data_IF_222762771455
#
_entry.id   IF_222762771455
#
_cell.length_a   1.000
_cell.length_b   1.000
_cell.length_c   1.000
_cell.angle_alpha   90.00
_cell.angle_beta   90.00
_cell.angle_gamma   90.00
#
_symmetry.space_group_name_H-M   'P 1'
#
loop_
_entity.id
_entity.type
_entity.pdbx_description
1 polymer ?
#
# COMPACT_ATOMS: atom_id res chain seq x y z
N UNK A 1 -47.19 53.40 -30.22
CA UNK A 1 -47.47 52.46 -29.29
C UNK A 1 -47.25 51.04 -29.91
N UNK A 2 -46.79 49.94 -29.91
CA UNK A 2 -45.34 49.54 -29.04
C UNK A 2 -44.25 49.35 -29.94
N UNK A 3 -43.37 48.66 -29.53
CA UNK A 3 -42.26 47.53 -29.39
C UNK A 3 -41.26 47.43 -30.56
N UNK A 4 -40.05 46.94 -30.07
CA UNK A 4 -38.83 46.40 -30.52
C UNK A 4 -38.51 45.40 -31.09
N UNK A 5 -37.89 45.66 -32.24
CA UNK A 5 -36.51 44.77 -31.83
C UNK A 5 -35.64 44.26 -33.24
N UNK A 6 -34.49 44.41 -33.73
CA UNK A 6 -33.19 43.41 -34.05
C UNK A 6 -32.23 43.70 -34.97
N UNK A 7 -31.14 43.37 -34.82
CA UNK A 7 -30.18 42.68 -35.77
C UNK A 7 -29.72 44.26 -36.45
N UNK A 8 -28.22 44.47 -36.62
CA UNK A 8 -26.80 43.39 -37.13
C UNK A 8 -25.43 44.18 -37.12
N UNK A 9 -24.68 43.64 -36.14
CA UNK A 9 -23.18 44.45 -36.20
C UNK A 9 -22.29 43.45 -35.96
N UNK A 10 -22.32 42.42 -37.04
CA UNK A 10 -20.98 41.53 -37.11
C UNK A 10 -20.02 42.55 -37.48
N UNK A 11 -18.69 42.64 -36.68
CA UNK A 11 -17.32 42.23 -37.56
C UNK A 11 -16.50 43.06 -36.70
N UNK A 12 -16.04 41.74 -35.52
CA UNK A 12 -14.39 41.66 -34.80
C UNK A 12 -14.78 40.34 -33.48
N UNK A 13 -14.69 39.69 -33.53
CA UNK A 13 -14.27 38.33 -32.59
C UNK A 13 -14.49 37.30 -33.41
N UNK A 14 -13.15 37.21 -34.66
CA UNK A 14 -12.41 35.87 -35.26
C UNK A 14 -11.54 35.65 -34.81
N UNK A 15 -10.67 35.59 -34.12
CA UNK A 15 -8.98 35.89 -33.71
C UNK A 15 -8.38 35.91 -32.38
N UNK A 16 -9.44 35.43 -31.48
CA UNK A 16 -9.36 34.82 -30.05
C UNK A 16 -10.18 33.72 -29.34
N UNK A 17 -10.20 32.84 -30.11
CA UNK A 17 -10.90 31.37 -29.87
C UNK A 17 -9.78 30.05 -30.72
N UNK A 18 -8.65 30.14 -30.79
CA UNK A 18 -7.78 29.15 -31.17
C UNK A 18 -6.26 29.24 -30.17
N UNK A 19 -6.27 29.52 -28.75
CA UNK A 19 -5.56 29.69 -28.13
C UNK A 19 -5.76 29.15 -26.48
N UNK A 20 -6.65 28.03 -26.85
CA UNK A 20 -6.85 26.98 -25.54
C UNK A 20 -7.26 25.90 -26.47
N UNK A 21 -6.54 24.87 -26.75
CA UNK A 21 -6.67 23.58 -27.18
C UNK A 21 -5.32 22.98 -27.57
N UNK A 22 -4.07 23.06 -26.53
CA UNK A 22 -3.19 22.22 -26.09
C UNK A 22 -2.93 21.82 -24.97
N UNK A 23 -4.28 21.18 -24.41
CA UNK A 23 -3.82 20.21 -22.92
C UNK A 23 -3.08 19.22 -23.89
N UNK A 24 -2.13 19.13 -23.84
CA UNK A 24 -0.97 18.16 -24.21
C UNK A 24 -1.98 16.95 -23.16
N UNK A 25 -1.76 15.83 -24.05
CA UNK A 25 -1.85 14.76 -23.55
C UNK A 25 -0.85 14.49 -22.78
N UNK A 26 -0.76 14.83 -21.17
CA UNK A 26 0.14 13.89 -20.38
C UNK A 26 -0.38 12.84 -20.58
N UNK A 27 0.12 11.56 -20.90
CA UNK A 27 0.00 10.06 -20.77
C UNK A 27 -0.63 9.97 -19.22
N UNK A 28 -1.91 9.43 -20.02
CA UNK A 28 -2.08 9.27 -18.05
C UNK A 28 -1.46 7.69 -17.41
N UNK A 29 -0.86 8.13 -16.89
CA UNK A 29 0.01 7.05 -16.16
C UNK A 29 -0.86 6.51 -14.99
N UNK A 30 -1.01 5.38 -15.84
CA UNK A 30 -2.34 4.38 -14.25
C UNK A 30 -1.13 3.34 -13.82
N UNK A 31 -0.81 3.47 -12.43
CA UNK A 31 -0.09 2.51 -11.76
C UNK A 31 -0.48 0.99 -11.68
N UNK A 32 0.26 0.02 -12.12
CA UNK A 32 -0.13 -1.18 -12.02
C UNK A 32 0.50 -1.80 -11.32
N UNK A 33 0.07 -2.90 -10.27
CA UNK A 33 1.30 -3.66 -9.09
C UNK A 33 2.24 -4.36 -10.25
N UNK A 34 3.57 -5.06 -10.05
CA UNK A 34 4.41 -5.03 -10.32
C UNK A 34 4.66 -6.46 -9.61
N UNK A 35 4.48 -7.11 -8.47
CA UNK A 35 4.43 -8.42 -7.82
C UNK A 35 3.54 -8.18 -6.85
N UNK A 36 3.38 -9.36 -5.86
CA UNK A 36 2.57 -10.02 -5.01
C UNK A 36 3.26 -9.60 -3.19
N UNK A 37 2.35 -8.73 -2.99
CA UNK A 37 2.33 -8.17 -1.17
C UNK A 37 2.43 -9.62 -0.35
N UNK A 38 2.25 -10.86 -0.38
CA UNK A 38 2.62 -12.29 0.19
C UNK A 38 3.11 -13.47 -0.57
N UNK A 39 3.96 -14.09 -0.28
CA UNK A 39 4.66 -15.15 -0.83
C UNK A 39 3.51 -16.13 -1.15
N UNK A 40 2.53 -16.13 -0.07
CA UNK A 40 1.59 -17.91 -0.29
C UNK A 40 -0.01 -17.38 -0.22
N UNK A 41 0.00 -18.00 -0.89
CA UNK A 41 -1.81 -18.14 -1.51
C UNK A 41 -2.49 -18.55 -0.25
N UNK A 42 -2.03 -19.81 0.79
CA UNK A 42 -2.33 -20.58 1.82
C UNK A 42 -3.06 -19.49 2.96
N UNK A 43 -3.93 -19.51 3.12
CA UNK A 43 -5.03 -18.62 4.02
C UNK A 43 -4.36 -18.94 5.84
N UNK A 44 -3.55 -17.95 6.14
CA UNK A 44 -3.15 -18.23 7.32
C UNK A 44 -3.82 -17.51 8.71
N UNK A 45 -4.74 -18.52 9.66
CA UNK A 45 -5.81 -18.21 10.23
C UNK A 45 -5.23 -17.75 11.68
N UNK A 46 -3.99 -17.42 11.89
CA UNK A 46 -3.46 -17.13 13.05
C UNK A 46 -3.27 -15.25 13.79
N UNK A 47 -3.63 -14.40 12.70
CA UNK A 47 -3.40 -13.59 13.33
C UNK A 47 -4.80 -13.14 13.77
N UNK A 48 -5.09 -12.35 15.26
CA UNK A 48 -6.33 -11.51 15.39
C UNK A 48 -6.51 -10.09 14.43
N UNK A 49 -8.04 -10.84 13.98
CA UNK A 49 -8.61 -9.81 12.79
C UNK A 49 -9.45 -8.30 13.68
N UNK A 50 -9.36 -8.76 14.52
CA UNK A 50 -10.09 -7.87 15.89
C UNK A 50 -10.02 -7.69 17.12
N UNK A 51 -10.10 -6.57 17.94
CA UNK A 51 -9.13 -5.98 19.22
C UNK A 51 -8.54 -5.22 18.93
N UNK A 52 -7.45 -5.22 19.24
CA UNK A 52 -5.74 -4.09 18.82
C UNK A 52 -5.03 -4.89 18.38
N UNK A 53 -4.75 -4.66 17.19
CA UNK A 53 -3.16 -4.94 16.47
C UNK A 53 -2.01 -3.88 16.63
N UNK A 54 -1.18 -4.44 17.52
CA UNK A 54 -0.30 -3.13 17.66
C UNK A 54 1.01 -3.41 16.46
N UNK A 55 1.42 -2.19 15.72
CA UNK A 55 2.30 -2.09 15.09
C UNK A 55 3.36 -0.88 15.52
N UNK A 56 4.64 -1.95 15.20
CA UNK A 56 6.01 -1.09 15.38
C UNK A 56 7.02 -1.40 14.36
N UNK A 57 7.09 0.28 13.80
CA UNK A 57 7.84 0.18 12.82
C UNK A 57 9.63 1.00 13.29
N UNK A 58 10.24 0.23 12.07
CA UNK A 58 11.46 1.47 12.37
C UNK A 58 12.04 1.97 10.86
N UNK A 59 12.79 3.02 10.73
CA UNK A 59 13.45 3.39 9.60
C UNK A 59 14.21 2.73 9.55
N UNK A 60 14.66 2.57 8.08
CA UNK A 60 15.81 1.54 7.61
C UNK A 60 16.39 2.56 6.55
N UNK A 61 18.12 2.64 6.59
CA UNK A 61 18.50 2.93 5.33
C UNK A 61 19.71 2.42 4.86
N UNK A 62 20.54 2.41 3.90
CA UNK A 62 21.32 2.03 3.45
C UNK A 62 22.73 2.15 3.52
N UNK A 63 24.06 1.72 3.16
CA UNK A 63 25.34 2.54 2.70
C UNK A 63 24.72 3.10 1.38
N UNK A 64 25.63 4.52 1.47
CA UNK A 64 25.32 5.40 0.43
C UNK A 64 26.23 4.83 -0.84
N UNK A 65 25.43 4.76 -2.30
CA UNK A 65 25.50 4.85 -3.23
C UNK A 65 25.70 6.19 -4.41
N UNK A 66 26.02 5.48 -5.90
CA UNK A 66 25.32 6.48 -6.95
C UNK A 66 24.95 5.58 -7.98
N UNK A 67 24.17 4.10 -7.37
CA UNK A 67 23.88 3.35 -8.33
C UNK A 67 22.62 3.76 -9.32
N UNK A 68 23.01 3.70 -10.68
CA UNK A 68 21.72 4.35 -11.53
C UNK A 68 20.43 3.69 -11.45
N UNK A 69 21.13 2.02 -10.91
CA UNK A 69 19.35 1.37 -10.77
C UNK A 69 18.99 1.35 -10.12
N UNK A 70 18.56 2.26 -8.90
CA UNK A 70 18.27 2.47 -7.62
C UNK A 70 17.94 3.92 -7.42
N UNK A 71 16.99 3.76 -6.89
CA UNK A 71 16.54 5.38 -6.67
C UNK A 71 17.07 5.95 -5.83
N UNK A 72 17.73 7.30 -5.62
CA UNK A 72 18.26 8.12 -5.25
C UNK A 72 19.53 7.28 -4.31
N UNK A 73 20.38 7.85 -3.42
CA UNK A 73 21.26 7.64 -2.87
C UNK A 73 21.42 6.48 -1.60
N UNK A 74 19.84 5.51 -1.40
CA UNK A 74 19.81 4.64 -0.59
C UNK A 74 19.69 5.50 1.34
N UNK A 75 19.61 6.94 1.72
CA UNK A 75 19.36 7.36 2.63
C UNK A 75 18.71 8.07 2.75
N UNK A 76 17.71 8.62 4.11
CA UNK A 76 16.44 9.62 4.31
C UNK A 76 16.56 11.07 3.84
N UNK A 77 18.37 11.45 4.72
CA UNK A 77 18.60 13.29 4.39
C UNK A 77 19.26 13.56 2.77
N UNK A 78 19.11 14.02 2.17
CA UNK A 78 19.99 14.24 0.86
C UNK A 78 19.53 12.53 -0.09
N UNK A 79 18.65 12.07 -0.01
CA UNK A 79 18.65 10.78 -1.10
C UNK A 79 18.06 10.59 -1.82
N UNK A 80 17.16 11.37 -1.86
CA UNK A 80 15.98 11.80 -2.93
C UNK A 80 16.27 13.49 -3.46
N UNK A 81 16.78 13.92 -4.58
CA UNK A 81 17.15 15.23 -4.79
C UNK A 81 16.11 15.97 -5.45
N UNK A 82 15.50 14.90 -6.10
CA UNK A 82 14.50 15.25 -7.26
C UNK A 82 12.93 15.80 -6.00
N UNK A 83 12.70 15.38 -5.10
CA UNK A 83 11.78 15.73 -4.37
C UNK A 83 12.33 17.12 -3.73
N UNK A 84 13.76 17.20 -3.32
CA UNK A 84 13.98 18.82 -3.18
C UNK A 84 14.09 19.83 -3.69
N UNK A 85 13.89 19.15 -5.37
CA UNK A 85 14.23 20.28 -6.24
C UNK A 85 13.03 20.60 -6.66
N UNK A 86 11.99 19.45 -7.01
CA UNK A 86 10.84 20.01 -7.46
C UNK A 86 9.14 19.16 -6.63
N UNK A 87 9.28 19.75 -4.99
CA UNK A 87 8.00 19.25 -3.74
C UNK A 87 7.20 19.37 -4.52
N UNK A 88 6.79 17.85 -4.12
CA UNK A 88 5.22 17.30 -4.58
C UNK A 88 4.11 17.78 -3.41
N UNK A 89 2.77 18.12 -4.00
CA UNK A 89 1.87 18.24 -2.93
C UNK A 89 1.42 17.34 -2.41
N UNK A 90 1.46 15.76 -2.95
CA UNK A 90 1.10 14.24 -1.70
C UNK A 90 2.44 14.08 -0.77
N UNK A 91 2.67 13.70 -0.09
CA UNK A 91 3.91 12.93 0.78
C UNK A 91 4.84 14.19 0.35
N UNK A 92 4.80 15.23 0.76
CA UNK A 92 6.14 16.36 0.87
C UNK A 92 6.90 16.35 1.87
N UNK A 93 8.10 16.36 1.53
CA UNK A 93 9.56 16.23 2.45
C UNK A 93 9.33 17.43 3.92
N UNK A 94 9.51 16.87 5.11
CA UNK A 94 10.51 16.26 5.70
C UNK A 94 9.93 14.49 5.55
N UNK A 95 10.84 13.38 5.32
CA UNK A 95 10.16 12.00 5.33
C UNK A 95 10.66 11.59 6.67
N UNK A 96 10.47 11.98 7.53
CA UNK A 96 11.09 11.33 9.01
C UNK A 96 9.71 10.54 10.11
N UNK A 97 9.92 10.65 11.05
CA UNK A 97 9.35 9.92 12.13
C UNK A 97 8.15 10.13 11.75
N UNK A 98 7.77 11.64 12.49
CA UNK A 98 5.91 12.28 12.31
C UNK A 98 5.80 11.52 10.88
N UNK A 99 6.28 11.66 9.24
CA UNK A 99 5.34 11.57 8.10
C UNK A 99 5.33 10.23 8.52
N UNK A 100 6.11 9.08 8.93
CA UNK A 100 5.55 7.71 9.03
C UNK A 100 4.46 7.50 10.12
N UNK A 101 4.42 7.98 10.74
CA UNK A 101 3.21 8.34 12.50
C UNK A 101 2.32 8.78 11.57
N UNK A 102 2.34 9.81 10.82
CA UNK A 102 0.95 10.04 9.88
C UNK A 102 0.66 9.14 8.95
N UNK A 103 1.18 8.70 8.50
CA UNK A 103 0.91 7.29 7.64
C UNK A 103 -0.03 6.32 8.25
N UNK A 104 0.85 5.73 9.73
CA UNK A 104 0.49 5.04 10.52
C UNK A 104 -0.95 5.40 11.20
N UNK A 105 -1.52 6.68 11.36
CA UNK A 105 -2.65 7.15 12.15
C UNK A 105 -3.52 7.39 10.49
N UNK A 106 -2.99 7.70 9.55
CA UNK A 106 -4.00 7.30 8.55
C UNK A 106 -4.40 5.55 8.67
N UNK A 107 -3.70 4.61 8.54
CA UNK A 107 -4.15 3.27 8.38
C UNK A 107 -5.10 2.79 9.36
N UNK A 108 -4.76 3.72 10.95
CA UNK A 108 -5.53 2.97 11.86
C UNK A 108 -6.65 3.60 11.49
N UNK A 109 -6.80 4.82 11.33
CA UNK A 109 -8.67 5.37 11.05
C UNK A 109 -9.18 4.72 9.87
N UNK A 110 -8.25 3.85 8.39
CA UNK A 110 -9.13 3.00 7.76
C UNK A 110 -9.03 2.18 8.46
N UNK A 111 -8.41 1.41 8.75
CA UNK A 111 -9.49 -0.23 10.23
C UNK A 111 -10.06 0.15 11.10
N UNK A 112 -10.27 0.86 11.50
CA UNK A 112 -11.60 1.33 12.50
C UNK A 112 -12.44 1.87 11.79
N UNK A 113 -12.43 2.59 10.70
CA UNK A 113 -13.40 2.62 10.00
C UNK A 113 -14.13 1.22 9.09
N UNK A 114 -13.45 0.78 8.18
CA UNK A 114 -13.68 -0.19 7.56
C UNK A 114 -14.03 -1.36 8.33
N UNK A 115 -13.76 -1.76 9.70
CA UNK A 115 -13.83 -2.70 10.54
C UNK A 115 -15.04 -2.48 11.35
N UNK A 116 -15.69 -1.45 11.27
CA UNK A 116 -16.89 -0.79 12.22
C UNK A 116 -16.44 -0.81 13.55
N UNK A 117 -15.19 -0.04 14.00
CA UNK A 117 -14.48 -0.40 15.09
C UNK A 117 -13.95 -1.66 15.63
N UNK A 118 -14.73 -2.11 15.12
CA UNK A 118 -13.83 -3.50 15.47
C UNK A 118 -12.36 -4.13 15.57
N UNK A 119 -11.38 -3.80 14.76
CA UNK A 119 -9.99 -3.62 14.94
C UNK A 119 -9.75 -1.88 14.69
N UNK A 120 -8.91 -2.11 16.39
CA UNK A 120 -7.98 -0.65 16.26
C UNK A 120 -6.58 -0.75 16.14
N UNK A 121 -5.94 0.01 15.58
CA UNK A 121 -4.00 -0.12 15.83
C UNK A 121 -3.51 0.72 16.86
N UNK A 122 -2.24 0.39 17.55
CA UNK A 122 -2.01 0.88 18.41
C UNK A 122 -0.53 0.98 17.63
N UNK A 123 0.17 1.98 17.27
CA UNK A 123 1.18 1.99 16.47
C UNK A 123 2.37 2.85 17.00
N UNK A 124 3.77 2.44 17.03
CA UNK A 124 4.39 3.40 17.40
C UNK A 124 5.95 3.10 15.99
N UNK A 125 6.32 4.33 15.62
CA UNK A 125 7.77 4.22 14.96
C UNK A 125 8.90 4.44 16.44
N UNK A 126 9.77 3.60 15.95
CA UNK A 126 11.09 4.45 16.45
C UNK A 126 11.87 5.51 16.24
N UNK A 127 12.61 6.00 17.21
CA UNK A 127 13.41 7.24 17.23
C UNK A 127 14.14 6.93 16.20
N UNK A 128 14.93 6.16 16.02
CA UNK A 128 16.36 6.04 14.89
C UNK A 128 15.98 5.90 13.99
N UNK A 129 16.89 6.01 13.09
CA UNK A 129 17.65 5.70 11.91
C UNK A 129 18.43 4.63 11.53
N UNK A 130 17.87 3.71 11.24
CA UNK A 130 19.19 1.87 11.14
C UNK A 130 19.95 2.36 10.21
N UNK A 131 20.68 2.44 9.97
CA UNK A 131 21.76 1.91 8.83
C UNK A 131 22.27 0.63 8.88
N UNK A 132 22.28 0.26 7.30
CA UNK A 132 22.47 -1.35 6.82
C UNK A 132 24.16 -1.34 6.93
N UNK A 133 24.74 -2.57 6.53
CA UNK A 133 26.03 -2.91 6.38
C UNK A 133 26.21 -2.93 4.97
N UNK A 134 25.29 -3.64 4.12
CA UNK A 134 25.26 -3.48 2.41
C UNK A 134 24.32 -2.31 1.70
N UNK A 135 24.67 -2.11 0.67
CA UNK A 135 24.14 -1.21 -0.70
C UNK A 135 22.71 -1.63 -0.61
N UNK A 136 21.96 -0.78 -1.20
CA UNK A 136 20.14 -1.08 -1.58
C UNK A 136 20.25 -2.25 -1.90
N UNK A 137 21.26 -2.36 -3.30
CA UNK A 137 20.70 -3.33 -4.75
C UNK A 137 21.58 -5.07 -4.20
N UNK A 138 21.87 -4.99 -3.22
CA UNK A 138 22.54 -6.30 -2.06
C UNK A 138 21.01 -6.85 -1.78
N UNK A 139 20.19 -6.32 -1.08
CA UNK A 139 19.03 -7.09 -0.96
C UNK A 139 17.86 -6.85 -1.90
N UNK A 140 18.06 -6.26 -3.46
CA UNK A 140 16.72 -6.39 -4.10
C UNK A 140 16.83 -8.09 -4.90
N UNK A 141 15.89 -8.22 -5.16
CA UNK A 141 15.51 -9.42 -5.86
C UNK A 141 15.61 -9.20 -7.43
N UNK A 142 16.71 -9.37 -7.89
CA UNK A 142 16.85 -9.48 -9.57
C UNK A 142 17.09 -10.32 -10.40
N UNK A 143 16.59 -10.29 -11.59
CA UNK A 143 17.41 -11.52 -12.62
C UNK A 143 16.01 -12.33 -13.41
N UNK A 144 15.99 -13.20 -14.39
CA UNK A 144 14.70 -13.80 -14.77
C UNK A 144 14.23 -15.01 -13.83
N UNK A 145 15.06 -15.72 -12.95
CA UNK A 145 14.15 -16.49 -11.73
C UNK A 145 15.26 -15.61 -10.36
N UNK A 146 14.25 -14.66 -9.98
CA UNK A 146 14.63 -14.70 -9.03
C UNK A 146 14.21 -15.19 -7.91
N UNK A 147 14.92 -14.88 -6.48
CA UNK A 147 13.94 -15.66 -5.16
C UNK A 147 13.78 -14.65 -4.32
N UNK A 148 12.89 -14.52 -3.20
CA UNK A 148 13.36 -13.90 -2.42
C UNK A 148 14.01 -13.55 -0.85
N UNK A 149 14.86 -14.10 -0.65
CA UNK A 149 15.91 -14.84 0.10
C UNK A 149 16.58 -13.92 0.37
N UNK A 150 16.80 -12.78 -0.13
CA UNK A 150 17.35 -11.27 -0.10
C UNK A 150 16.57 -10.62 0.71
N UNK A 151 15.24 -10.62 1.01
CA UNK A 151 14.39 -9.63 1.08
C UNK A 151 13.73 -10.07 2.93
N UNK A 152 14.45 -11.87 2.78
CA UNK A 152 14.59 -12.18 4.62
C UNK A 152 15.60 -11.61 4.89
N UNK A 153 17.10 -12.14 4.12
CA UNK A 153 17.95 -11.16 4.66
C UNK A 153 17.54 -9.81 4.97
N UNK A 154 17.29 -8.82 4.01
CA UNK A 154 17.09 -7.21 4.52
C UNK A 154 16.23 -7.23 6.16
N UNK A 155 15.25 -7.87 5.86
CA UNK A 155 14.42 -8.22 7.75
C UNK A 155 15.41 -8.49 8.10
N UNK A 156 16.39 -9.62 8.22
CA UNK A 156 17.25 -9.65 9.44
C UNK A 156 18.09 -8.68 9.95
N UNK A 157 18.83 -8.05 8.89
CA UNK A 157 19.71 -7.23 8.74
C UNK A 157 19.44 -6.20 9.92
N UNK A 158 17.54 -5.42 9.39
CA UNK A 158 17.09 -4.48 9.80
C UNK A 158 17.12 -4.65 11.15
N UNK A 159 16.13 -5.76 11.59
CA UNK A 159 15.91 -5.98 13.20
C UNK A 159 17.19 -6.45 13.92
N UNK A 160 18.47 -6.76 13.46
CA UNK A 160 19.90 -7.39 14.19
C UNK A 160 19.90 -5.56 14.49
N UNK A 161 20.20 -4.93 13.52
CA UNK A 161 20.75 -3.16 14.08
C UNK A 161 19.63 -2.37 15.00
N UNK A 162 18.49 -3.33 15.23
CA UNK A 162 17.80 -2.57 15.85
C UNK A 162 18.40 -3.21 17.58
N UNK A 163 18.79 -4.54 17.50
CA UNK A 163 18.88 -5.22 18.60
C UNK A 163 20.37 -5.18 18.93
N UNK A 164 21.26 -4.91 18.25
CA UNK A 164 22.68 -3.99 18.26
C UNK A 164 22.31 -2.49 18.90
N UNK A 165 21.30 -1.76 18.73
CA UNK A 165 20.69 -1.09 19.07
C UNK A 165 20.63 -0.69 20.79
N UNK A 166 20.06 -1.75 20.85
CA UNK A 166 19.83 -1.79 22.91
C UNK A 166 18.29 -2.39 22.63
N UNK A 167 17.73 -2.64 21.38
CA UNK A 167 16.30 -2.85 21.37
C UNK A 167 15.43 -2.07 21.79
N UNK A 168 14.27 -2.17 22.05
CA UNK A 168 13.09 -1.29 22.45
C UNK A 168 12.10 -1.54 23.41
N UNK A 169 11.54 -0.78 23.74
CA UNK A 169 10.16 -1.23 25.04
C UNK A 169 9.08 -2.27 24.00
N UNK A 170 9.54 -3.34 24.66
CA UNK A 170 8.30 -4.74 24.29
C UNK A 170 7.48 -5.19 25.39
N UNK A 171 7.02 -4.34 26.62
CA UNK A 171 6.56 -4.18 27.60
C UNK A 171 4.50 -4.39 26.87
N UNK A 172 4.12 -5.45 26.84
CA UNK A 172 2.75 -5.66 26.61
C UNK A 172 2.63 -5.62 25.53
N UNK A 173 3.42 -6.03 24.16
CA UNK A 173 3.62 -6.40 22.96
C UNK A 173 3.88 -8.00 23.07
N UNK A 174 2.53 -8.53 21.81
CA UNK A 174 2.83 -10.33 21.33
C UNK A 174 3.32 -9.95 19.98
N UNK A 175 4.44 -10.84 20.29
CA UNK A 175 4.68 -11.12 18.89
C UNK A 175 4.14 -11.56 17.84
N UNK A 176 3.44 -12.58 18.01
CA UNK A 176 2.04 -13.35 17.15
C UNK A 176 1.13 -12.24 16.91
N UNK A 177 0.58 -11.11 17.60
CA UNK A 177 -0.42 -9.96 17.18
C UNK A 177 0.53 -8.71 17.30
N UNK A 178 1.83 -8.47 16.90
CA UNK A 178 2.26 -7.66 16.26
C UNK A 178 2.49 -7.34 14.82
N UNK A 179 2.42 -6.28 14.21
CA UNK A 179 2.81 -6.26 13.05
C UNK A 179 3.99 -5.31 13.08
N UNK A 180 4.97 -5.97 12.28
CA UNK A 180 6.75 -5.15 12.01
C UNK A 180 6.77 -4.66 11.16
N UNK A 181 6.94 -3.10 10.60
CA UNK A 181 7.48 -2.75 9.24
C UNK A 181 8.26 -2.04 9.95
N UNK A 182 8.74 -2.28 8.06
CA UNK A 182 10.19 -1.55 8.03
C UNK A 182 9.88 -0.47 7.07
N UNK A 183 10.18 0.88 7.25
CA UNK A 183 10.44 2.00 6.40
C UNK A 183 11.78 2.14 5.82
N UNK A 184 11.79 1.60 4.46
CA UNK A 184 13.01 1.61 4.10
C UNK A 184 13.29 3.01 2.95
N UNK A 185 14.43 3.42 3.35
CA UNK A 185 15.05 4.60 2.25
C UNK A 185 14.84 4.43 0.99
N UNK A 186 14.99 5.32 -0.13
CA UNK A 186 14.44 5.03 -1.48
C UNK A 186 12.48 4.98 -1.95
N UNK A 187 12.97 4.28 -2.77
CA UNK A 187 11.34 4.10 -3.74
C UNK A 187 11.14 3.08 -3.56
N UNK A 188 9.94 2.42 -3.50
CA UNK A 188 9.72 0.66 -3.92
C UNK A 188 9.81 0.49 -5.63
N UNK A 189 10.26 -0.88 -5.55
CA UNK A 189 10.02 -1.20 -7.23
C UNK A 189 8.74 -1.95 -7.45
N UNK A 190 7.25 -1.28 -6.66
CA UNK A 190 6.17 -1.55 -6.41
C UNK A 190 4.96 -1.33 -7.77
N UNK A 191 5.70 -0.31 -8.75
CA UNK A 191 4.77 -0.21 -10.10
C UNK A 191 5.46 -0.34 -11.41
N UNK A 192 4.45 -1.19 -12.18
CA UNK A 192 4.69 -1.55 -13.69
C UNK A 192 5.35 -0.24 -14.80
N UNK A 193 6.44 0.24 -15.23
CA UNK A 193 7.10 0.90 -15.43
C UNK A 193 7.15 0.85 -17.45
N UNK A 194 6.58 -0.16 -17.43
CA UNK A 194 6.37 -0.47 -19.37
C UNK A 194 5.89 0.50 -19.96
N UNK A 195 6.55 1.48 -20.54
CA UNK A 195 5.94 2.24 -21.75
C UNK A 195 5.88 3.42 -21.26
N UNK A 196 6.28 4.14 -19.95
CA UNK A 196 6.53 5.10 -19.36
C UNK A 196 7.16 6.00 -19.60
N UNK A 197 7.85 7.53 -18.93
CA UNK A 197 8.76 7.61 -19.32
C UNK A 197 9.30 8.59 -17.74
N UNK A 198 9.20 7.46 -16.49
CA UNK A 198 9.06 7.56 -15.06
C UNK A 198 10.72 6.83 -15.07
N UNK A 199 11.45 7.48 -14.69
CA UNK A 199 13.01 6.53 -14.23
C UNK A 199 12.56 5.01 -13.54
N UNK A 200 12.74 3.96 -14.31
CA UNK A 200 13.57 2.85 -14.46
C UNK A 200 14.15 2.61 -13.51
N UNK A 201 14.05 2.00 -12.08
CA UNK A 201 15.24 1.66 -11.18
C UNK A 201 15.08 0.20 -11.35
N UNK A 202 15.12 -1.07 -11.26
CA UNK A 202 15.15 -2.44 -11.10
C UNK A 202 15.63 -2.92 -9.73
N UNK A 203 16.48 -2.23 -9.49
CA UNK A 203 17.09 -2.43 -8.34
C UNK A 203 16.79 -1.76 -6.57
N UNK A 204 15.54 -1.20 -6.87
CA UNK A 204 14.74 -1.03 -5.71
C UNK A 204 14.00 -1.79 -5.43
N UNK A 205 13.91 -1.68 -3.87
CA UNK A 205 13.38 -2.92 -3.07
C UNK A 205 11.77 -3.04 -3.47
N UNK A 206 11.30 -4.16 -3.60
CA UNK A 206 10.00 -4.01 -3.50
C UNK A 206 9.39 -4.45 -2.29
N UNK A 207 7.82 -3.97 -1.98
CA UNK A 207 6.85 -3.80 -0.89
C UNK A 207 6.27 -5.21 -0.91
N UNK A 208 6.69 -5.67 0.26
CA UNK A 208 6.72 -7.19 0.13
C UNK A 208 6.27 -7.24 1.88
N UNK A 209 4.90 -8.05 2.08
CA UNK A 209 4.69 -8.52 3.83
C UNK A 209 5.26 -10.39 3.84
N UNK A 210 6.12 -10.54 4.62
CA UNK A 210 6.54 -11.88 4.91
C UNK A 210 6.44 -12.08 6.39
N UNK A 211 6.05 -13.22 6.62
CA UNK A 211 5.45 -13.95 8.20
C UNK A 211 6.40 -14.64 8.35
N UNK A 212 6.49 -15.26 9.71
CA UNK A 212 7.00 -15.89 10.41
C UNK A 212 7.54 -17.19 9.34
N UNK A 213 6.61 -18.07 8.38
CA UNK A 213 6.72 -19.32 8.14
C UNK A 213 7.40 -19.08 6.68
N UNK A 214 7.34 -17.77 5.82
CA UNK A 214 7.98 -17.03 4.75
C UNK A 214 9.32 -17.07 5.39
N UNK A 215 9.10 -16.46 6.49
CA UNK A 215 10.93 -16.44 6.63
C UNK A 215 11.78 -17.19 7.01
N UNK A 216 10.60 -18.51 7.37
CA UNK A 216 11.72 -19.85 7.77
C UNK A 216 11.99 -20.40 6.82
N UNK A 217 11.33 -20.69 5.88
CA UNK A 217 10.97 -20.95 4.25
C UNK A 217 12.36 -20.20 3.56
N UNK A 218 12.63 -19.40 3.38
CA UNK A 218 13.31 -18.39 2.83
C UNK A 218 14.94 -18.35 3.26
N UNK A 219 14.53 -18.13 4.76
CA UNK A 219 16.21 -18.37 5.66
C UNK A 219 16.66 -19.84 5.71
N UNK A 220 16.08 -20.77 4.93
CA UNK A 220 16.00 -22.41 4.83
C UNK A 220 15.95 -22.59 6.71
N UNK A 221 15.14 -21.88 7.36
CA UNK A 221 15.37 -22.53 8.87
C UNK A 221 13.97 -22.77 9.29
N UNK A 222 13.46 -24.56 9.29
CA UNK A 222 12.40 -25.02 9.56
C UNK A 222 11.97 -24.56 10.97
N UNK A 223 13.00 -24.66 11.77
CA UNK A 223 12.78 -24.02 12.99
C UNK A 223 13.17 -22.40 13.66
N UNK A 224 12.88 -21.96 12.57
CA UNK A 224 12.97 -20.58 12.92
C UNK A 224 11.25 -19.80 13.63
N UNK A 225 12.35 -19.22 14.89
CA UNK A 225 11.12 -18.84 15.90
C UNK A 225 11.16 -17.16 16.14
N UNK A 226 11.61 -16.58 14.82
CA UNK A 226 11.71 -14.89 14.82
C UNK A 226 13.01 -14.46 15.65
N UNK A 227 13.30 -13.03 14.69
CA UNK A 227 14.58 -12.19 15.11
C UNK A 227 14.21 -11.93 16.48
N UNK A 228 15.50 -12.54 17.20
CA UNK A 228 15.84 -11.93 19.09
C UNK A 228 15.78 -10.58 18.46
N UNK A 229 15.18 -9.75 19.65
CA UNK A 229 15.69 -8.88 20.24
C UNK A 229 15.12 -8.36 21.86
N UNK A 230 16.08 -7.32 22.51
CA UNK A 230 16.00 -7.18 23.54
C UNK A 230 17.00 -8.26 24.42
N UNK A 231 18.05 -8.71 23.92
CA UNK A 231 19.23 -9.96 24.37
C UNK A 231 18.07 -11.01 24.21
N UNK A 232 17.10 -10.98 23.32
CA UNK A 232 16.51 -12.15 23.28
C UNK A 232 15.21 -12.97 23.80
N UNK A 233 14.62 -11.55 24.53
CA UNK A 233 13.54 -11.37 25.41
C UNK A 233 12.30 -11.41 24.76
N UNK A 234 12.18 -10.95 23.49
CA UNK A 234 11.37 -10.55 22.50
C UNK A 234 12.10 -11.27 20.78
N UNK A 235 10.58 -11.49 20.13
CA UNK A 235 10.63 -12.14 18.54
C UNK A 235 9.96 -11.01 17.64
N UNK A 236 10.65 -11.03 17.09
CA UNK A 236 9.84 -10.02 15.32
C UNK A 236 10.03 -11.19 14.39
N UNK A 237 8.47 -11.58 14.57
CA UNK A 237 8.14 -12.80 13.72
C UNK A 237 7.69 -12.62 12.55
N UNK A 238 7.45 -11.69 11.87
CA UNK A 238 7.15 -10.80 10.55
C UNK A 238 7.44 -9.72 10.45
N UNK A 239 7.80 -9.03 8.85
CA UNK A 239 7.81 -7.69 8.81
C UNK A 239 7.06 -7.50 7.12
N UNK A 240 6.31 -6.04 7.60
CA UNK A 240 5.80 -5.38 5.69
C UNK A 240 7.48 -4.52 5.46
N UNK A 241 7.97 -4.85 4.67
CA UNK A 241 8.44 -4.15 3.57
C UNK A 241 7.61 -2.82 3.11
N UNK A 242 7.94 -1.58 3.22
CA UNK A 242 7.20 -0.18 2.60
C UNK A 242 8.42 0.65 2.57
N UNK A 243 8.70 1.16 1.23
CA UNK A 243 9.21 2.73 1.08
C UNK A 243 8.96 3.66 1.54
N UNK A 244 10.31 4.90 1.88
CA UNK A 244 10.10 5.85 2.00
C UNK A 244 8.83 6.44 1.29
N UNK A 245 8.60 6.36 0.04
CA UNK A 245 7.69 6.86 -0.83
C UNK A 245 7.64 5.55 -1.90
N UNK A 246 6.33 6.40 -2.56
CA UNK A 246 6.34 5.67 -3.93
C UNK A 246 6.58 7.25 -5.14
N UNK A 247 6.04 8.12 -4.49
CA UNK A 247 6.59 9.50 -5.94
C UNK A 247 8.17 9.36 -6.67
N UNK A 248 7.39 9.55 -7.89
CA UNK A 248 8.67 8.89 -8.58
C UNK A 248 9.11 10.14 -9.37
N UNK A 249 10.21 10.36 -10.35
CA UNK A 249 11.13 11.67 -10.98
C UNK A 249 10.71 10.72 -12.54
N UNK A 250 10.56 11.53 -13.15
CA UNK A 250 10.26 11.38 -14.84
C UNK A 250 10.83 12.22 -15.95
N UNK A 251 10.61 12.37 -17.01
CA UNK A 251 11.03 13.23 -18.17
C UNK A 251 9.97 13.38 -18.93
N UNK A 252 9.58 14.66 -19.37
CA UNK A 252 8.74 15.32 -20.24
C UNK A 252 9.39 15.08 -21.56
N UNK A 253 8.45 14.93 -22.92
CA UNK A 253 8.89 14.96 -24.24
C UNK A 253 9.60 16.12 -24.82
N UNK A 254 9.99 17.05 -23.83
CA UNK A 254 10.83 18.25 -23.77
C UNK A 254 12.29 17.95 -22.89
N UNK A 255 12.45 16.54 -22.16
CA UNK A 255 13.61 16.13 -21.29
C UNK A 255 13.64 17.34 -19.77
N UNK A 256 12.54 17.75 -19.97
CA UNK A 256 12.48 18.28 -18.26
C UNK A 256 11.78 17.32 -17.49
N UNK A 257 12.42 17.19 -16.20
CA UNK A 257 12.18 16.82 -14.82
C UNK A 257 11.02 17.00 -14.41
N UNK A 258 10.13 15.65 -13.85
CA UNK A 258 9.05 16.30 -13.33
C UNK A 258 8.86 15.38 -12.47
N UNK A 259 7.78 15.30 -11.50
CA UNK A 259 7.30 14.59 -10.23
C UNK A 259 6.14 13.76 -10.79
N UNK A 260 5.84 12.28 -10.61
CA UNK A 260 4.57 12.01 -10.16
C UNK A 260 4.81 11.60 -9.23
N UNK A 261 3.53 12.31 -8.35
CA UNK A 261 3.44 12.23 -7.12
C UNK A 261 2.44 10.94 -7.28
N UNK A 262 2.62 9.83 -5.95
CA UNK A 262 2.09 8.79 -5.11
C UNK A 262 2.30 8.68 -3.60
N UNK A 263 1.12 8.77 -3.21
CA UNK A 263 1.67 8.52 -1.38
C UNK A 263 1.56 6.83 -1.76
N UNK A 264 2.06 6.56 -0.07
CA UNK A 264 1.97 5.18 0.13
C UNK A 264 1.34 4.74 0.99
N UNK A 265 0.18 5.10 1.20
CA UNK A 265 -1.33 5.12 1.96
C UNK A 265 -1.82 3.59 1.64
N UNK A 266 -2.19 3.46 0.44
CA UNK A 266 -2.84 2.20 -0.10
C UNK A 266 -2.43 1.16 -0.28
N UNK A 267 -0.86 0.87 -0.24
CA UNK A 267 0.22 0.07 0.00
C UNK A 267 0.30 -0.51 1.53
N UNK A 268 0.40 0.59 2.31
CA UNK A 268 0.10 0.02 3.86
C UNK A 268 -0.65 -0.10 4.37
N UNK A 269 -1.69 0.26 4.11
CA UNK A 269 -3.41 -0.38 3.75
C UNK A 269 -3.15 -2.07 3.62
N UNK A 270 -2.94 -1.92 2.61
CA UNK A 270 -2.74 -3.62 1.54
C UNK A 270 -1.65 -4.26 2.59
N UNK A 271 -0.79 -3.93 2.55
CA UNK A 271 0.17 -4.82 3.41
C UNK A 271 0.21 -5.20 4.61
N UNK A 272 -0.94 -4.00 5.72
CA UNK A 272 -1.65 -4.58 6.87
C UNK A 272 -2.89 -5.46 6.45
N UNK A 273 -3.29 -5.21 5.87
CA UNK A 273 -4.27 -6.28 5.36
C UNK A 273 -3.89 -7.64 5.08
N UNK A 274 -3.07 -8.06 4.12
CA UNK A 274 -2.37 -9.05 3.95
C UNK A 274 -1.67 -9.71 5.39
N UNK A 275 -1.25 -8.83 6.15
CA UNK A 275 -0.47 -9.24 7.35
C UNK A 275 -1.66 -10.31 8.08
N UNK A 276 -3.01 -9.38 8.34
CA UNK A 276 -4.24 -9.67 9.01
C UNK A 276 -4.85 -11.00 7.75
N UNK A 277 -3.97 -11.75 7.09
CA UNK A 277 -4.61 -13.00 6.35
C UNK A 277 -5.02 -12.68 4.63
N UNK A 278 -5.39 -11.25 4.72
CA UNK A 278 -5.99 -11.07 3.13
C UNK A 278 -4.95 -11.73 1.78
N UNK A 279 -5.46 -12.50 1.34
CA UNK A 279 -4.39 -12.54 -0.04
C UNK A 279 -4.35 -12.27 -1.13
N UNK A 280 -3.59 -11.21 -2.30
CA UNK A 280 -4.00 -10.77 -3.32
C UNK A 280 -4.83 -11.29 -3.99
N UNK A 281 -5.98 -10.51 -4.54
CA UNK A 281 -6.99 -10.69 -5.15
C UNK A 281 -6.74 -9.69 -6.98
N UNK A 282 -5.56 -9.51 -7.20
CA UNK A 282 -5.51 -9.41 -8.84
C UNK A 282 -4.25 -10.12 -9.13
N UNK A 283 -3.82 -10.41 -10.18
CA UNK A 283 -3.23 -11.28 -10.91
C UNK A 283 -1.81 -11.07 -10.65
N UNK A 284 -1.05 -11.73 -9.38
CA UNK A 284 0.10 -11.60 -9.10
C UNK A 284 1.38 -12.23 -9.89
N UNK A 285 0.95 -12.77 -11.30
CA UNK A 285 1.88 -13.46 -12.46
C UNK A 285 1.98 -11.99 -13.17
N UNK A 286 0.88 -11.39 -13.56
CA UNK A 286 0.72 -10.33 -14.72
C UNK A 286 0.89 -8.98 -14.08
N UNK A 287 0.02 -8.76 -12.83
CA UNK A 287 -0.10 -7.60 -12.33
C UNK A 287 -1.70 -6.85 -12.62
N UNK A 288 -2.16 -7.68 -13.34
CA UNK A 288 -3.63 -7.33 -13.60
C UNK A 288 -4.61 -7.17 -12.74
N UNK A 289 -5.00 -6.27 -12.87
CA UNK A 289 -6.28 -5.80 -11.87
C UNK A 289 -7.44 -7.39 -11.45
N UNK A 290 -7.70 -7.62 -10.65
CA UNK A 290 -8.77 -8.97 -10.82
C UNK A 290 -10.15 -8.35 -10.30
N UNK A 291 -10.02 -7.55 -8.98
CA UNK A 291 -11.58 -7.14 -8.61
C UNK A 291 -11.38 -5.49 -8.45
N UNK A 292 -10.69 -4.83 -9.12
CA UNK A 292 -10.21 -3.51 -9.35
C UNK A 292 -10.34 -2.48 -8.08
N UNK A 293 -10.92 -1.15 -8.29
CA UNK A 293 -11.11 -0.56 -6.94
C UNK A 293 -12.38 -0.65 -5.72
N UNK A 294 -12.96 -1.94 -6.07
CA UNK A 294 -13.92 -2.42 -5.31
C UNK A 294 -13.58 -3.34 -4.05
N UNK A 295 -12.66 -3.52 -3.64
CA UNK A 295 -11.67 -4.22 -3.07
C UNK A 295 -10.39 -3.66 -2.88
N UNK A 296 -9.65 -4.09 -1.43
CA UNK A 296 -8.19 -3.82 -0.95
C UNK A 296 -7.36 -3.87 -1.69
N UNK A 297 -7.12 -5.56 -1.77
CA UNK A 297 -6.40 -6.30 -2.35
C UNK A 297 -6.18 -6.46 -3.87
N UNK A 298 -5.56 -5.25 -4.57
CA UNK A 298 -5.62 -5.09 -5.72
C UNK A 298 -4.74 -4.01 -6.10
N UNK A 299 -4.07 -4.13 -7.09
CA UNK A 299 -3.04 -2.76 -7.81
C UNK A 299 -3.64 -1.66 -8.15
N UNK A 300 -4.95 -1.37 -9.05
CA UNK A 300 -5.69 -0.62 -8.74
C UNK A 300 -6.34 0.14 -7.86
N UNK A 301 -6.42 -0.48 -6.58
CA UNK A 301 -7.18 -0.01 -5.33
C UNK A 301 -5.70 0.62 -4.48
N UNK A 302 -4.39 -0.09 -4.55
CA UNK A 302 -3.03 0.03 -3.62
C UNK A 302 -3.08 1.97 -4.26
N UNK A 303 -2.98 1.89 -5.60
CA UNK A 303 -3.24 3.37 -6.43
C UNK A 303 -3.90 4.36 -6.44
N UNK A 304 -5.01 3.95 -5.95
CA UNK A 304 -6.86 4.96 -6.15
C UNK A 304 -6.67 6.13 -6.04
N UNK A 305 -6.29 6.61 -6.65
CA UNK A 305 -6.28 8.83 -6.13
C UNK A 305 -4.92 9.26 -5.72
N UNK A 306 -4.03 8.36 -6.11
CA UNK A 306 -2.68 8.72 -6.79
C UNK A 306 -2.47 7.82 -4.77
N UNK A 307 -2.46 6.78 -4.50
CA UNK A 307 -2.10 5.80 -3.81
C UNK A 307 -2.79 6.58 -1.93
N UNK A 308 -3.66 8.17 -1.80
CA UNK A 308 -3.96 8.61 -1.10
C UNK A 308 -5.31 8.15 -0.21
N UNK A 309 -5.98 7.53 -1.37
CA UNK A 309 -7.47 6.56 -0.98
C UNK A 309 -7.85 5.63 -1.11
N UNK A 310 -6.97 4.46 -0.68
CA UNK A 310 -7.97 2.83 -0.91
C UNK A 310 -9.11 2.96 -0.50
N UNK A 311 -10.20 2.40 -1.39
CA UNK A 311 -10.85 1.85 -1.45
C UNK A 311 -11.02 0.87 -0.17
N UNK A 312 -12.31 0.66 0.77
CA UNK A 312 -12.90 -0.46 1.67
C UNK A 312 -12.55 -1.70 1.44
N UNK A 313 -12.15 -2.42 2.39
CA UNK A 313 -12.72 -3.57 1.84
C UNK A 313 -13.75 -3.90 1.30
N UNK A 314 -13.79 -5.26 0.13
CA UNK A 314 -15.06 -5.86 -0.19
C UNK A 314 -15.74 -6.68 0.37
N UNK A 315 -17.14 -6.80 0.14
CA UNK A 315 -17.92 -7.56 1.12
C UNK A 315 -17.25 -8.68 1.49
N UNK A 316 -16.43 -9.46 0.29
CA UNK A 316 -15.61 -10.78 0.67
C UNK A 316 -14.67 -10.33 1.56
N UNK A 317 -13.40 -9.72 1.46
CA UNK A 317 -12.84 -9.41 2.34
C UNK A 317 -12.95 -8.98 3.85
N UNK A 318 -14.22 -8.27 4.19
CA UNK A 318 -14.85 -8.03 5.05
C UNK A 318 -15.84 -9.01 6.29
N UNK A 319 -16.04 -10.31 5.51
CA UNK A 319 -16.53 -11.62 5.41
C UNK A 319 -15.57 -11.96 6.36
N UNK A 320 -14.49 -12.46 5.66
CA UNK A 320 -13.24 -13.12 5.48
C UNK A 320 -12.37 -13.17 6.74
N UNK A 321 -12.27 -11.29 7.16
CA UNK A 321 -11.80 -11.27 8.45
C UNK A 321 -12.78 -10.73 9.37
N UNK A 322 -13.98 -11.48 9.30
CA UNK A 322 -14.96 -11.86 10.49
C UNK A 322 -15.34 -10.60 11.05
N UNK A 323 -15.23 -9.41 10.28
CA UNK A 323 -15.90 -8.33 10.58
C UNK A 323 -17.37 -8.03 10.12
N UNK A 324 -18.01 -8.65 9.28
CA UNK A 324 -19.25 -8.83 9.07
C UNK A 324 -20.09 -10.06 8.86
N UNK A 325 -20.81 -10.29 8.50
CA UNK A 325 -21.71 -11.80 8.49
C UNK A 325 -23.00 -11.26 7.94
N UNK A 326 -22.57 -11.80 6.42
CA UNK A 326 -24.15 -11.32 5.41
C UNK A 326 -25.05 -12.29 5.66
N UNK A 327 -26.25 -11.88 5.52
CA UNK A 327 -27.34 -12.47 5.67
C UNK A 327 -27.99 -12.82 4.08
N UNK A 328 -28.42 -14.56 4.67
CA UNK A 328 -28.67 -15.15 3.20
C UNK A 328 -30.19 -14.28 2.62
N UNK A 329 -29.84 -14.61 1.24
CA UNK A 329 -31.23 -14.74 0.67
C UNK A 329 -31.09 -15.77 -0.33
N UNK A 330 -32.46 -16.10 -0.74
CA UNK A 330 -32.94 -17.37 -1.36
C UNK A 330 -33.66 -16.71 -2.22
N UNK A 331 -33.99 -18.50 -3.54
CA UNK A 331 -35.01 -17.94 -4.51
C UNK A 331 -36.48 -17.75 -3.95
N UNK A 332 -37.02 -18.12 -2.47
CA UNK A 332 -38.14 -18.14 -2.12
C UNK A 332 -38.09 -16.77 -1.37
N UNK A 333 -36.98 -15.90 -1.17
CA UNK A 333 -36.90 -15.04 -0.01
C UNK A 333 -38.48 -13.80 -0.67
N UNK A 334 -39.05 -13.76 -0.02
CA UNK A 334 -40.42 -12.52 -0.31
C UNK A 334 -40.30 -11.34 0.05
N UNK A 335 -40.59 -10.61 -0.39
CA UNK A 335 -40.55 -8.94 0.20
C UNK A 335 -39.18 -8.21 -0.54
N UNK A 336 -39.33 -6.94 -0.11
CA UNK A 336 -37.89 -6.07 -1.07
C UNK A 336 -37.33 -6.59 0.09
N UNK A 337 -35.64 -6.99 -0.65
CA UNK A 337 -34.67 -6.67 -0.10
C UNK A 337 -33.79 -5.54 -0.37
N UNK A 338 -33.54 -5.00 1.09
CA UNK A 338 -33.16 -4.01 0.92
C UNK A 338 -31.32 -3.92 1.65
N UNK A 339 -30.47 -2.94 1.08
CA UNK A 339 -29.54 -2.86 1.34
C UNK A 339 -29.05 -1.31 1.73
N UNK A 340 -28.60 -1.42 3.29
CA UNK A 340 -27.96 -0.08 3.73
C UNK A 340 -26.79 0.36 2.79
N UNK A 341 -26.36 1.71 2.44
CA UNK A 341 -24.99 1.85 1.76
C UNK A 341 -24.09 1.00 2.99
N UNK A 342 -22.78 0.58 2.80
CA UNK A 342 -21.69 -0.27 3.39
C UNK A 342 -21.36 1.00 4.93
N UNK A 343 -20.89 2.31 3.66
CA UNK A 343 -20.70 3.55 4.69
C UNK A 343 -21.60 4.01 6.18
N UNK A 344 -22.34 3.44 6.33
CA UNK A 344 -23.41 3.87 7.15
C UNK A 344 -23.18 2.97 8.66
N UNK A 345 -22.07 1.82 8.28
CA UNK A 345 -22.02 0.89 8.99
C UNK A 345 -23.05 0.14 9.64
N UNK A 346 -24.12 -0.22 9.10
CA UNK A 346 -25.39 -0.73 9.29
C UNK A 346 -25.24 -2.43 9.13
N UNK A 347 -25.96 -3.14 10.34
CA UNK A 347 -25.55 -4.55 10.28
C UNK A 347 -26.43 -5.32 8.82
N UNK A 348 -27.56 -4.87 8.24
CA UNK A 348 -28.20 -5.13 6.78
C UNK A 348 -27.21 -4.84 5.58
N UNK A 349 -26.36 -4.42 6.13
CA UNK A 349 -25.70 -3.41 4.62
C UNK A 349 -24.42 -4.53 3.30
N UNK A 350 -24.71 -6.30 3.74
CA UNK A 350 -24.41 -7.20 2.58
C UNK A 350 -25.05 -8.23 2.46
N UNK A 351 -25.64 -8.86 1.27
CA UNK A 351 -26.30 -9.73 1.58
C UNK A 351 -26.06 -11.48 0.60
N UNK A 352 -26.20 -12.34 0.77
CA UNK A 352 -25.57 -13.68 0.73
C UNK A 352 -26.38 -14.38 -0.26
N UNK A 353 -26.35 -14.59 -1.35
CA UNK A 353 -26.75 -15.63 -2.46
C UNK A 353 -26.25 -17.02 -3.25
N UNK A 354 -26.51 -17.65 -2.26
CA UNK A 354 -25.76 -19.12 -2.48
C UNK A 354 -26.38 -19.84 -3.79
N UNK A 355 -25.83 -20.17 -4.93
CA UNK A 355 -25.77 -20.65 -6.04
C UNK A 355 -25.47 -22.24 -5.77
N UNK A 356 -24.84 -22.79 -4.97
CA UNK A 356 -24.47 -23.95 -4.72
C UNK A 356 -23.63 -24.50 -3.23
N UNK A 357 -22.85 -24.99 -3.08
CA UNK A 357 -22.27 -25.82 -1.52
C UNK A 357 -20.78 -24.67 -1.74
N UNK A 358 -20.75 -24.41 -3.00
CA UNK A 358 -19.40 -23.93 -2.94
C UNK A 358 -19.38 -22.26 -3.78
N UNK A 359 -19.97 -22.16 -4.50
CA UNK A 359 -20.38 -20.44 -5.11
C UNK A 359 -21.41 -19.95 -4.68
N UNK A 360 -21.06 -18.87 -4.68
CA UNK A 360 -22.31 -17.85 -4.42
C UNK A 360 -21.66 -16.41 -4.56
N UNK A 361 -22.84 -15.36 -4.23
CA UNK A 361 -22.56 -14.15 -4.54
C UNK A 361 -22.54 -12.99 -3.50
N UNK A 362 -21.44 -12.60 -2.71
CA UNK A 362 -22.13 -11.41 -2.05
C UNK A 362 -22.17 -10.01 -2.87
N UNK A 363 -23.36 -9.15 -2.36
CA UNK A 363 -24.11 -8.24 -2.82
C UNK A 363 -23.87 -7.15 -1.67
N UNK A 364 -23.33 -5.64 -1.99
CA UNK A 364 -23.12 -4.72 -0.80
C UNK A 364 -23.86 -3.41 -1.56
N UNK A 365 -23.84 -2.43 -0.99
CA UNK A 365 -24.43 -1.33 -1.42
C UNK A 365 -23.22 -0.01 -1.31
N UNK A 366 -22.25 0.35 -2.32
CA UNK A 366 -21.23 1.45 -2.50
C UNK A 366 -21.97 2.37 -2.02
N UNK A 367 -22.80 2.88 -2.33
CA UNK A 367 -23.39 4.21 -2.24
C UNK A 367 -22.69 5.21 -1.47
N UNK A 368 -21.92 6.50 -1.87
CA UNK A 368 -21.42 7.58 -0.86
C UNK A 368 -22.04 8.69 -0.71
N UNK A 369 -22.82 9.35 -1.62
CA UNK A 369 -23.16 10.55 -1.46
C UNK A 369 -24.85 10.56 -0.94
N UNK A 370 -24.73 9.64 0.53
CA UNK A 370 -26.06 9.80 0.90
C UNK A 370 -26.85 11.05 1.89
#
# INVERSE_FOLDING_TARGET
MPATHFFNKSVLILSMLFLFSFQSSAQKIVPKKSHSISLSSNIEYSVPTTGTLDVIAIMVEFQPDENELTSGTGVFDGGLPYLENDPTNIDPLPHNRSYFEAHLEFAKNYFEQSSDDQLTLNYRVLPDVYRLDKEMKEYSPTGETFTNEKLAEFIVDSWTKVEENGGFDATGLDPDNTAFVIFHAGIGRDIELVGTSLDITPQDIPSITLKKNDLAELLDQPTFDGIPVNNGNFRVTNSLIIPRTESRRGLDIQDNEFVFPLSINGLLCASIGSHLGLPDLFNTETGDSGIGRFGLMDGASFFAYQGLFPPEPSAWEKTFLGWTTPFEIFDNTTGNISLTASSLNDQNNIARYNLSSTEYFLIENRYRDL
#
